data_IF_194153043943
#
_entry.id   IF_194153043943
#
_cell.length_a   1.000
_cell.length_b   1.000
_cell.length_c   1.000
_cell.angle_alpha   90.00
_cell.angle_beta   90.00
_cell.angle_gamma   90.00
#
_symmetry.space_group_name_H-M   'P 1'
#
loop_
_entity.id
_entity.type
_entity.pdbx_description
1 polymer ?
#
# COMPACT_ATOMS: atom_id res chain seq x y z
N UNK A 1 11.56 10.66 4.01
CA UNK A 1 11.43 9.76 2.87
C UNK A 1 10.57 10.88 2.17
N UNK A 2 11.12 10.89 0.63
CA UNK A 2 10.38 11.71 -0.14
C UNK A 2 9.73 10.93 -1.25
N UNK A 3 8.33 10.84 -0.89
CA UNK A 3 8.20 10.61 -2.56
C UNK A 3 7.47 11.47 -3.55
N UNK A 4 7.66 11.26 -4.57
CA UNK A 4 6.52 12.08 -5.39
C UNK A 4 5.10 11.71 -5.73
N UNK A 5 4.30 12.49 -5.35
CA UNK A 5 2.64 12.16 -5.51
C UNK A 5 2.30 13.28 -5.79
N UNK A 6 1.25 13.21 -7.03
CA UNK A 6 0.30 13.95 -7.26
C UNK A 6 -0.07 15.14 -5.93
N UNK A 7 0.02 16.68 -6.47
CA UNK A 7 -0.77 17.52 -4.81
C UNK A 7 -2.04 17.56 -4.45
N UNK A 8 -2.94 16.99 -5.48
CA UNK A 8 -4.23 16.63 -5.39
C UNK A 8 -4.61 15.98 -4.81
N UNK A 9 -4.08 14.57 -5.35
CA UNK A 9 -3.79 13.22 -4.46
C UNK A 9 -3.17 13.68 -3.31
N UNK A 10 -2.47 13.77 -2.95
CA UNK A 10 -1.93 14.11 -1.28
C UNK A 10 -2.91 14.58 -0.60
N UNK A 11 -3.37 15.59 -1.09
CA UNK A 11 -4.20 16.62 -0.60
C UNK A 11 -6.08 15.66 -0.01
N UNK A 12 -6.51 15.07 -1.17
CA UNK A 12 -7.09 14.28 -0.88
C UNK A 12 -6.97 12.96 0.18
N UNK A 13 -5.97 12.22 0.21
CA UNK A 13 -5.66 10.96 1.25
C UNK A 13 -5.40 11.80 2.51
N UNK A 14 -4.85 13.00 2.63
CA UNK A 14 -4.63 13.89 3.85
C UNK A 14 -5.98 14.14 4.73
N UNK A 15 -6.73 14.70 3.87
CA UNK A 15 -8.28 14.61 4.01
C UNK A 15 -9.13 13.57 4.74
N UNK A 16 -8.51 12.51 4.17
CA UNK A 16 -9.58 11.12 4.41
C UNK A 16 -8.80 10.37 5.58
N UNK A 17 -7.43 10.72 5.44
CA UNK A 17 -6.57 9.81 7.00
C UNK A 17 -7.28 11.24 8.01
N UNK A 18 -7.24 12.34 7.98
CA UNK A 18 -7.12 13.10 9.12
C UNK A 18 -8.53 12.35 9.26
N UNK A 19 -9.87 12.24 8.69
CA UNK A 19 -11.05 12.10 9.16
C UNK A 19 -10.64 10.50 10.40
N UNK A 20 -9.61 10.08 10.14
CA UNK A 20 -9.59 8.59 11.09
C UNK A 20 -8.51 8.98 12.38
N UNK A 21 -8.37 10.29 11.86
CA UNK A 21 -7.09 10.62 12.89
C UNK A 21 -5.67 10.29 12.91
N UNK A 22 -5.29 10.23 11.33
CA UNK A 22 -4.32 9.54 10.82
C UNK A 22 -3.47 10.62 9.88
N UNK A 23 -2.13 10.74 9.88
CA UNK A 23 -1.23 11.58 9.05
C UNK A 23 -0.71 10.51 7.78
N UNK A 24 -0.59 11.48 7.20
CA UNK A 24 -0.17 11.01 5.63
C UNK A 24 1.36 9.76 6.03
N UNK A 25 2.06 10.16 6.73
CA UNK A 25 3.60 10.14 7.28
C UNK A 25 3.39 8.72 8.28
N UNK A 26 2.28 8.88 9.38
CA UNK A 26 1.86 7.14 9.84
C UNK A 26 1.69 6.49 9.16
N UNK A 27 0.57 6.53 8.48
CA UNK A 27 0.15 5.40 7.15
C UNK A 27 1.21 5.02 6.71
N UNK A 28 2.36 5.51 5.80
CA UNK A 28 3.35 5.16 5.01
C UNK A 28 4.19 4.60 5.81
N UNK A 29 4.06 4.96 7.22
CA UNK A 29 5.44 4.17 8.36
C UNK A 29 4.64 2.79 8.74
N UNK A 30 2.85 2.47 9.49
CA UNK A 30 2.64 1.77 9.36
C UNK A 30 2.51 0.58 7.68
N UNK A 31 2.16 0.93 7.03
CA UNK A 31 2.47 0.51 5.57
C UNK A 31 3.91 -0.36 4.99
N UNK A 32 4.63 0.44 5.69
CA UNK A 32 6.44 0.15 5.37
C UNK A 32 6.59 -1.23 6.36
N UNK A 33 5.86 -1.09 7.83
CA UNK A 33 6.27 -2.01 8.92
C UNK A 33 5.48 -3.07 8.42
N UNK A 34 4.18 -3.34 8.17
CA UNK A 34 3.52 -4.26 7.89
C UNK A 34 3.79 -4.96 6.29
N UNK A 35 4.39 -4.16 5.60
CA UNK A 35 5.18 -4.96 3.88
C UNK A 35 6.44 -5.74 4.33
N UNK A 36 7.08 -5.43 5.45
CA UNK A 36 8.52 -5.73 5.90
C UNK A 36 8.57 -7.15 6.51
N UNK A 37 7.31 -6.94 7.17
CA UNK A 37 6.91 -8.38 8.74
C UNK A 37 6.50 -8.99 7.56
N UNK A 38 5.55 -9.15 7.03
CA UNK A 38 4.49 -9.76 6.12
C UNK A 38 5.34 -10.63 4.56
N UNK A 39 6.06 -9.66 4.23
CA UNK A 39 6.71 -9.63 3.04
C UNK A 39 5.82 -9.57 1.81
N UNK A 40 4.62 -8.78 1.70
CA UNK A 40 3.52 -9.00 1.33
C UNK A 40 2.77 -7.86 0.97
N UNK A 41 2.07 -7.26 0.09
CA UNK A 41 1.62 -5.91 -0.22
C UNK A 41 0.23 -5.91 0.98
N UNK A 42 0.15 -5.03 1.39
CA UNK A 42 -0.88 -4.73 2.32
C UNK A 42 -2.09 -4.73 1.74
N UNK A 43 -2.47 -4.42 0.97
CA UNK A 43 -3.96 -4.80 -0.08
C UNK A 43 -3.60 -5.73 -0.96
N UNK A 44 -5.27 -6.45 -0.95
CA UNK A 44 -4.96 -7.29 -1.89
C UNK A 44 -4.35 -7.04 -3.42
N UNK A 45 -4.10 -7.32 -4.03
CA UNK A 45 -3.26 -6.57 -5.13
C UNK A 45 -4.46 -8.06 -6.06
N UNK A 46 -5.65 -7.55 -6.50
CA UNK A 46 -6.79 -7.87 -7.07
C UNK A 46 -6.72 -7.10 -8.41
N UNK A 47 -5.88 -6.13 -8.91
CA UNK A 47 -5.36 -5.83 -10.14
C UNK A 47 -4.58 -6.50 -11.42
N UNK A 48 -5.28 -7.16 -11.95
CA UNK A 48 -4.35 -7.81 -13.01
C UNK A 48 -3.89 -7.23 -13.63
N UNK A 49 -2.16 -7.35 -13.22
CA UNK A 49 -1.06 -7.23 -13.70
C UNK A 49 -1.06 -7.40 -15.02
N UNK A 50 -1.55 -7.13 -16.67
CA UNK A 50 -1.31 -7.83 -17.83
C UNK A 50 -0.05 -8.66 -17.77
N UNK A 51 0.67 -8.66 -17.21
CA UNK A 51 2.40 -8.97 -17.65
C UNK A 51 2.97 -9.59 -16.44
N UNK A 52 1.83 -10.33 -15.39
CA UNK A 52 2.26 -10.88 -14.36
C UNK A 52 1.42 -12.36 -14.00
N UNK A 53 1.32 -13.54 -14.58
CA UNK A 53 0.35 -14.74 -14.06
C UNK A 53 0.82 -14.42 -12.68
N UNK A 54 0.32 -14.54 -11.63
CA UNK A 54 0.00 -15.34 -10.88
C UNK A 54 1.60 -15.81 -10.02
N UNK A 55 2.32 -15.05 -9.66
CA UNK A 55 3.41 -16.49 -8.35
C UNK A 55 2.51 -16.27 -7.21
N UNK A 56 1.62 -17.24 -7.50
CA UNK A 56 1.00 -17.22 -6.09
C UNK A 56 0.28 -19.05 -6.73
N UNK A 57 1.06 -19.67 -6.74
CA UNK A 57 0.97 -21.24 -6.49
C UNK A 57 2.31 -21.86 -6.34
N UNK A 58 2.70 -21.85 -4.76
CA UNK A 58 3.78 -23.29 -4.78
C UNK A 58 2.59 -23.74 -3.11
N UNK A 59 1.53 -24.69 -3.02
CA UNK A 59 1.19 -25.36 -2.27
C UNK A 59 1.65 -26.91 -2.66
N UNK A 60 2.47 -27.58 -2.40
CA UNK A 60 2.85 -28.96 -3.07
C UNK A 60 1.46 -29.46 -1.53
N UNK A 61 1.60 -30.54 -2.38
CA UNK A 61 0.62 -32.31 -2.05
C UNK A 61 -0.19 -32.94 -3.26
#
# INVERSE_FOLDING_TARGET
MRARIDETLKNEAAAVLATMGLTVSGFVRIGLTKVTHEKALPFEMRVPNAHRPDAGKKRTR
#
